data_IF_978716223565
#
_entry.id   IF_978716223565
#
_cell.length_a   1.000
_cell.length_b   1.000
_cell.length_c   1.000
_cell.angle_alpha   90.00
_cell.angle_beta   90.00
_cell.angle_gamma   90.00
#
_symmetry.space_group_name_H-M   'P 1'
#
loop_
_entity.id
_entity.type
_entity.pdbx_description
1 polymer ?
#
# COMPACT_ATOMS: atom_id res chain seq x y z
N UNK A 1 -17.87 33.62 77.32
CA UNK A 1 -17.74 32.64 77.72
C UNK A 1 -17.86 31.29 77.00
N UNK A 2 -17.55 30.68 76.52
CA UNK A 2 -17.61 29.46 75.83
C UNK A 2 -18.53 29.51 74.32
N UNK A 3 -18.79 28.06 73.75
CA UNK A 3 -17.68 28.35 72.63
C UNK A 3 -17.97 27.22 71.52
N UNK A 4 -17.53 27.46 70.58
CA UNK A 4 -17.86 26.85 69.11
C UNK A 4 -18.25 25.49 68.15
N UNK A 5 -19.32 26.06 67.66
CA UNK A 5 -19.86 24.90 66.82
C UNK A 5 -20.15 24.64 65.04
N UNK A 6 -19.05 24.52 64.70
CA UNK A 6 -19.15 24.53 63.19
C UNK A 6 -19.56 23.47 62.69
N UNK A 7 -20.57 23.47 62.25
CA UNK A 7 -20.85 21.55 61.80
C UNK A 7 -20.52 22.21 60.05
N UNK A 8 -19.62 21.37 59.87
CA UNK A 8 -19.00 21.20 58.60
C UNK A 8 -19.99 19.92 57.99
N UNK A 9 -21.04 20.29 57.03
CA UNK A 9 -21.70 18.96 56.20
C UNK A 9 -20.48 18.71 55.02
N UNK A 10 -20.29 17.47 55.31
CA UNK A 10 -19.36 16.89 54.59
C UNK A 10 -20.07 16.18 53.45
N UNK A 11 -20.64 16.93 52.37
CA UNK A 11 -21.41 15.62 50.93
C UNK A 11 -20.63 14.97 50.87
N UNK A 12 -20.34 13.88 51.26
CA UNK A 12 -19.94 12.21 50.63
C UNK A 12 -20.75 12.45 49.33
N UNK A 13 -20.05 12.92 48.30
CA UNK A 13 -20.11 12.26 47.11
C UNK A 13 -19.67 10.79 46.76
N UNK A 14 -20.79 10.46 46.62
CA UNK A 14 -21.14 8.96 46.25
C UNK A 14 -21.08 8.71 45.02
N UNK A 15 -19.84 8.74 44.39
CA UNK A 15 -18.78 9.04 43.09
C UNK A 15 -19.56 7.27 42.56
N UNK A 16 -20.75 6.80 41.95
CA UNK A 16 -20.87 5.64 41.51
C UNK A 16 -20.03 5.72 39.92
N UNK A 17 -18.75 4.99 40.61
CA UNK A 17 -18.10 4.40 39.44
C UNK A 17 -19.12 3.64 38.14
N UNK A 18 -19.65 4.26 37.66
CA UNK A 18 -19.97 3.29 35.98
C UNK A 18 -18.35 2.61 35.34
N UNK A 19 -18.12 1.43 36.03
CA UNK A 19 -17.39 0.59 35.76
C UNK A 19 -18.64 -0.36 34.92
N UNK A 20 -17.74 0.00 33.24
CA UNK A 20 -18.41 -0.94 32.22
C UNK A 20 -17.70 -2.39 32.93
N UNK A 21 -18.62 -3.26 33.38
CA UNK A 21 -18.79 -4.96 33.66
C UNK A 21 -17.60 -5.52 32.11
N UNK A 22 -16.70 -6.78 32.80
CA UNK A 22 -15.41 -7.00 32.15
C UNK A 22 -16.74 -8.01 30.70
N UNK A 23 -15.98 -7.30 30.10
CA UNK A 23 -16.82 -7.63 28.17
C UNK A 23 -16.66 -9.54 28.81
N UNK A 24 -18.37 -9.60 27.51
CA UNK A 24 -18.53 -10.96 27.64
C UNK A 24 -17.55 -12.16 26.92
N UNK A 25 -17.83 -13.34 27.67
CA UNK A 25 -16.76 -14.69 27.45
C UNK A 25 -17.35 -14.79 25.55
N UNK A 26 -15.86 -14.84 24.93
CA UNK A 26 -15.32 -15.13 23.87
C UNK A 26 -14.83 -16.39 23.24
N UNK A 27 -15.86 -17.31 22.49
CA UNK A 27 -15.11 -18.56 22.66
C UNK A 27 -14.47 -18.41 21.46
N UNK A 28 -13.24 -18.97 21.24
CA UNK A 28 -12.40 -19.31 19.89
C UNK A 28 -11.82 -20.96 19.98
N UNK A 29 -11.76 -21.13 18.65
CA UNK A 29 -11.93 -22.25 18.45
C UNK A 29 -10.58 -23.25 18.27
N UNK A 30 -9.28 -23.70 18.91
CA UNK A 30 -8.20 -24.22 19.01
C UNK A 30 -8.75 -25.65 17.82
N UNK A 31 -7.84 -26.16 17.08
CA UNK A 31 -7.95 -26.88 16.02
C UNK A 31 -7.18 -28.00 16.78
N UNK A 32 -6.46 -28.51 17.22
CA UNK A 32 -5.81 -29.33 17.83
C UNK A 32 -5.94 -29.29 19.70
N UNK A 33 -5.58 -30.31 20.22
CA UNK A 33 -5.68 -30.33 21.64
C UNK A 33 -4.30 -29.17 22.26
N UNK A 34 -4.22 -28.96 23.65
CA UNK A 34 -2.90 -27.56 23.64
C UNK A 34 -1.92 -28.77 24.02
N UNK A 35 -0.99 -28.43 23.51
CA UNK A 35 0.33 -29.23 22.94
C UNK A 35 0.51 -30.05 21.89
N UNK A 36 -0.66 -29.33 21.26
CA UNK A 36 -0.80 -30.40 19.57
C UNK A 36 -0.85 -28.92 18.93
N UNK A 37 -0.66 -29.06 17.60
CA UNK A 37 -0.41 -28.29 16.34
C UNK A 37 -0.88 -29.05 15.15
N UNK A 38 -1.41 -28.18 13.87
CA UNK A 38 -1.99 -29.06 13.21
C UNK A 38 -1.05 -28.80 12.17
N UNK A 39 -0.97 -29.87 10.94
CA UNK A 39 0.09 -30.27 9.87
C UNK A 39 -0.64 -29.87 8.53
N UNK A 40 0.10 -29.14 7.81
CA UNK A 40 0.09 -29.43 6.02
C UNK A 40 -1.26 -30.19 5.59
N UNK A 41 -1.55 -31.63 6.68
CA UNK A 41 -2.18 -32.45 6.18
C UNK A 41 -3.23 -32.07 6.70
N UNK A 42 -3.30 -31.35 7.10
CA UNK A 42 -4.74 -30.92 8.49
C UNK A 42 -4.78 -31.91 9.57
N UNK A 43 -3.70 -32.63 10.08
CA UNK A 43 -3.90 -33.30 11.10
C UNK A 43 -3.44 -33.28 12.06
N UNK A 44 -3.80 -33.16 13.21
CA UNK A 44 -3.15 -32.93 14.50
C UNK A 44 -1.70 -33.28 15.03
N UNK A 45 -0.62 -33.15 15.45
CA UNK A 45 0.34 -34.05 15.61
C UNK A 45 1.22 -33.00 16.69
N UNK A 46 1.80 -33.89 17.92
CA UNK A 46 2.09 -33.63 19.17
C UNK A 46 3.44 -32.52 19.02
N UNK A 47 3.91 -31.02 19.62
CA UNK A 47 4.50 -30.57 19.91
C UNK A 47 4.72 -28.89 20.12
N UNK A 48 3.43 -28.36 20.00
CA UNK A 48 3.25 -27.37 19.89
C UNK A 48 3.56 -26.75 21.59
N UNK A 49 3.85 -24.93 21.23
CA UNK A 49 4.12 -24.22 22.69
C UNK A 49 2.76 -23.98 23.34
N UNK A 50 2.81 -23.46 24.62
CA UNK A 50 2.02 -23.50 25.55
C UNK A 50 1.45 -22.05 25.28
N UNK A 51 2.38 -21.25 24.35
CA UNK A 51 2.51 -19.65 24.22
C UNK A 51 1.71 -20.22 22.53
N UNK A 52 0.25 -20.65 22.18
CA UNK A 52 -0.11 -20.67 20.74
C UNK A 52 -0.89 -19.29 20.46
N UNK A 53 -1.13 -18.80 21.16
CA UNK A 53 -2.71 -18.25 20.81
C UNK A 53 -1.95 -16.76 19.74
N UNK A 54 -3.09 -16.92 18.58
CA UNK A 54 -2.27 -16.05 17.36
C UNK A 54 -2.70 -14.58 17.44
N UNK A 55 -1.80 -13.74 17.13
CA UNK A 55 -1.87 -12.10 17.00
C UNK A 55 -3.32 -11.86 17.15
N UNK A 56 -3.78 -10.95 18.07
CA UNK A 56 -4.65 -10.57 18.54
C UNK A 56 -4.79 -8.99 18.53
N UNK A 57 -6.08 -8.82 17.69
CA UNK A 57 -6.56 -7.42 17.54
C UNK A 57 -7.51 -7.00 18.61
N UNK A 58 -7.42 -5.80 19.64
CA UNK A 58 -8.32 -5.67 20.80
C UNK A 58 -9.26 -4.35 20.35
N UNK A 59 -10.38 -4.64 19.53
CA UNK A 59 -10.70 -3.15 18.57
C UNK A 59 -11.23 -2.12 19.51
N UNK A 60 -11.35 -2.25 20.73
CA UNK A 60 -11.49 -1.27 21.29
C UNK A 60 -11.07 -0.23 22.22
N UNK A 61 -9.48 -1.33 22.33
CA UNK A 61 -8.06 -0.46 22.47
C UNK A 61 -7.63 -0.12 21.29
N UNK A 62 -7.83 0.00 19.80
CA UNK A 62 -6.96 -0.16 18.65
C UNK A 62 -5.25 -0.21 18.97
N UNK A 63 -5.09 -1.82 19.56
CA UNK A 63 -3.77 -2.28 19.56
C UNK A 63 -3.72 -3.89 19.57
N UNK A 64 -2.43 -4.29 19.13
CA UNK A 64 -2.15 -5.59 19.33
C UNK A 64 -2.60 -6.03 20.77
N UNK A 65 -3.06 -7.25 21.43
CA UNK A 65 -2.51 -7.89 22.57
C UNK A 65 -1.41 -8.23 23.03
N UNK A 66 -0.79 -8.16 24.03
CA UNK A 66 0.28 -8.28 24.83
C UNK A 66 0.55 -9.13 26.02
N UNK A 67 1.05 -10.77 26.13
CA UNK A 67 2.21 -10.79 24.84
C UNK A 67 1.50 -12.02 23.93
N UNK A 68 2.36 -11.76 22.75
CA UNK A 68 1.94 -12.69 21.58
C UNK A 68 1.94 -13.88 22.26
N UNK A 69 1.13 -14.50 21.89
CA UNK A 69 0.78 -16.16 22.38
C UNK A 69 0.06 -16.31 23.14
N UNK A 70 -0.21 -15.63 24.02
CA UNK A 70 -1.29 -15.51 25.21
C UNK A 70 -2.99 -14.91 24.92
N UNK A 71 -3.92 -15.73 25.19
CA UNK A 71 -4.91 -14.90 24.70
C UNK A 71 -5.99 -14.20 26.25
N UNK A 72 -6.29 -12.99 25.62
CA UNK A 72 -7.03 -12.17 26.34
C UNK A 72 -8.16 -12.95 27.18
N UNK A 73 -7.94 -12.01 29.06
CA UNK A 73 -8.89 -12.78 29.62
C UNK A 73 -10.59 -13.50 29.60
N UNK A 74 -11.01 -12.52 28.72
CA UNK A 74 -12.31 -13.27 28.02
C UNK A 74 -12.43 -14.36 26.86
N UNK A 75 -11.44 -14.53 26.30
CA UNK A 75 -10.92 -15.88 25.67
C UNK A 75 -11.92 -16.86 26.38
N UNK A 76 -12.10 -17.72 25.95
CA UNK A 76 -12.82 -18.86 26.12
C UNK A 76 -12.39 -20.31 25.35
N UNK A 77 -11.08 -20.75 25.28
CA UNK A 77 -10.37 -21.64 24.12
C UNK A 77 -11.33 -23.24 24.35
N UNK A 78 -11.39 -23.38 22.73
CA UNK A 78 -12.11 -24.97 23.01
C UNK A 78 -11.86 -25.72 22.09
N UNK A 79 -10.80 -26.81 22.57
CA UNK A 79 -9.87 -27.64 22.34
C UNK A 79 -10.27 -28.56 21.26
N UNK A 80 -9.68 -28.81 20.49
CA UNK A 80 -9.40 -29.82 19.57
C UNK A 80 -10.95 -29.08 18.46
N UNK A 81 -11.31 -27.92 18.38
CA UNK A 81 -12.70 -28.54 17.46
C UNK A 81 -12.46 -27.26 15.99
N UNK A 82 -12.15 -28.15 15.38
CA UNK A 82 -12.36 -28.24 13.87
C UNK A 82 -13.35 -27.64 13.19
N UNK A 83 -13.68 -26.68 12.38
CA UNK A 83 -14.72 -26.00 11.64
C UNK A 83 -15.60 -27.80 11.16
N UNK A 84 -17.33 -27.39 11.10
CA UNK A 84 -17.68 -28.55 10.79
C UNK A 84 -18.78 -28.14 9.82
N UNK A 85 -18.80 -26.24 9.64
CA UNK A 85 -20.04 -26.05 8.91
C UNK A 85 -19.45 -26.36 7.20
N UNK A 86 -18.34 -27.14 6.89
CA UNK A 86 -17.90 -27.19 5.45
C UNK A 86 -17.07 -28.73 5.35
N UNK A 87 -17.47 -29.27 4.39
CA UNK A 87 -16.93 -30.68 4.11
C UNK A 87 -15.12 -30.02 4.29
N UNK A 88 -14.81 -29.21 3.01
CA UNK A 88 -13.15 -29.39 2.79
C UNK A 88 -13.03 -27.67 3.33
N UNK A 89 -12.16 -27.81 4.75
CA UNK A 89 -11.95 -26.39 4.91
C UNK A 89 -10.40 -26.14 4.41
N UNK A 90 -10.06 -24.61 3.69
CA UNK A 90 -9.05 -24.17 3.53
C UNK A 90 -7.45 -23.98 4.76
N UNK A 91 -6.71 -24.76 4.56
CA UNK A 91 -5.63 -24.67 5.53
C UNK A 91 -4.92 -23.08 5.13
N UNK A 92 -4.39 -22.07 5.81
CA UNK A 92 -4.23 -20.82 5.62
C UNK A 92 -2.97 -21.17 6.68
N UNK A 93 -1.77 -20.92 6.31
CA UNK A 93 -0.58 -21.08 7.18
C UNK A 93 0.60 -19.42 6.73
N UNK A 94 1.42 -19.03 7.77
CA UNK A 94 1.99 -18.10 8.19
C UNK A 94 1.59 -17.08 9.42
N UNK A 95 2.33 -16.87 10.14
CA UNK A 95 2.45 -15.68 11.09
C UNK A 95 1.28 -14.30 10.76
N UNK A 96 1.09 -13.72 9.62
CA UNK A 96 0.99 -12.31 8.88
C UNK A 96 0.09 -12.66 7.97
N UNK A 97 -1.06 -13.76 8.18
CA UNK A 97 -1.68 -13.81 7.01
C UNK A 97 -3.13 -13.89 7.35
N UNK A 98 -3.44 -13.98 9.21
CA UNK A 98 -4.76 -13.22 10.18
C UNK A 98 -4.65 -13.45 11.41
N UNK A 99 -5.48 -12.44 11.65
CA UNK A 99 -5.40 -11.80 12.84
C UNK A 99 -7.28 -11.91 13.41
N UNK A 100 -6.72 -12.47 15.01
CA UNK A 100 -8.37 -13.04 15.80
C UNK A 100 -8.55 -11.53 16.18
N UNK A 101 -9.98 -11.12 16.00
CA UNK A 101 -10.38 -9.72 16.49
C UNK A 101 -11.12 -10.04 18.02
N UNK A 102 -10.81 -9.21 19.21
CA UNK A 102 -11.31 -9.31 20.31
C UNK A 102 -12.82 -9.21 20.18
N UNK A 103 -13.38 -9.58 19.21
CA UNK A 103 -14.93 -10.45 19.46
C UNK A 103 -14.94 -11.83 18.88
N UNK A 104 -13.88 -12.51 18.71
CA UNK A 104 -13.42 -13.37 18.26
C UNK A 104 -13.91 -14.20 16.79
N UNK A 105 -13.69 -12.59 15.70
CA UNK A 105 -13.88 -12.79 14.53
C UNK A 105 -12.28 -13.08 13.95
N UNK A 106 -12.49 -13.82 12.91
CA UNK A 106 -10.74 -14.02 11.92
C UNK A 106 -10.78 -13.14 10.94
N UNK A 107 -9.82 -12.17 10.47
CA UNK A 107 -9.58 -11.45 9.76
C UNK A 107 -8.45 -11.66 9.12
N UNK A 108 -8.67 -12.53 7.22
CA UNK A 108 -7.79 -13.04 6.91
C UNK A 108 -7.01 -11.71 5.97
N UNK A 109 -6.07 -11.56 6.34
CA UNK A 109 -5.06 -10.28 6.01
C UNK A 109 -5.49 -10.17 3.83
N UNK A 110 -5.46 -11.35 3.44
CA UNK A 110 -5.23 -11.58 2.06
C UNK A 110 -6.40 -11.26 1.12
N UNK A 111 -7.34 -11.76 1.59
CA UNK A 111 -8.68 -11.69 1.05
C UNK A 111 -9.47 -10.84 1.45
N UNK A 112 -9.03 -9.64 2.67
CA UNK A 112 -9.81 -8.59 3.26
C UNK A 112 -11.32 -9.03 3.80
N UNK A 113 -11.27 -10.47 4.60
CA UNK A 113 -12.57 -11.06 4.41
C UNK A 113 -12.11 -10.69 6.27
N UNK A 114 -13.27 -11.12 6.72
CA UNK A 114 -13.97 -11.17 8.68
C UNK A 114 -14.82 -12.69 8.41
N UNK A 115 -14.21 -13.35 9.22
CA UNK A 115 -14.62 -14.74 9.04
C UNK A 115 -15.41 -14.84 10.41
N UNK A 116 -16.36 -15.58 10.16
CA UNK A 116 -17.02 -16.00 12.32
C UNK A 116 -16.45 -16.95 13.10
N UNK A 117 -16.81 -16.86 13.88
CA UNK A 117 -15.87 -17.61 14.99
C UNK A 117 -16.51 -18.99 14.65
N UNK A 118 -17.57 -19.59 14.47
CA UNK A 118 -18.01 -20.76 14.05
C UNK A 118 -17.47 -21.79 13.06
N UNK A 119 -16.83 -20.56 11.66
CA UNK A 119 -16.37 -21.26 10.47
C UNK A 119 -15.14 -21.27 10.42
N UNK A 120 -14.25 -21.47 11.64
CA UNK A 120 -13.26 -21.72 11.85
C UNK A 120 -12.36 -22.10 13.14
N UNK A 121 -11.15 -22.46 12.75
CA UNK A 121 -10.21 -23.12 13.81
C UNK A 121 -8.98 -22.31 13.53
N UNK A 122 -8.01 -22.22 14.96
CA UNK A 122 -6.78 -21.17 14.67
C UNK A 122 -5.94 -22.51 15.36
N UNK A 123 -4.60 -22.18 15.00
CA UNK A 123 -2.99 -22.85 15.33
C UNK A 123 -2.06 -21.24 15.63
N UNK A 124 -1.10 -21.40 15.98
CA UNK A 124 -0.37 -20.53 16.07
C UNK A 124 0.16 -19.56 14.83
N UNK A 125 0.27 -20.17 13.73
CA UNK A 125 0.89 -19.93 12.67
C UNK A 125 -0.31 -20.32 11.66
N UNK A 126 -1.15 -21.19 11.96
CA UNK A 126 -2.25 -21.60 10.91
C UNK A 126 -3.66 -21.36 11.17
N UNK A 127 -4.44 -21.94 10.50
CA UNK A 127 -5.95 -21.78 10.81
C UNK A 127 -6.50 -22.71 9.43
N UNK A 128 -7.57 -23.01 9.89
CA UNK A 128 -8.45 -24.01 9.25
C UNK A 128 -10.07 -23.00 9.80
N UNK A 129 -10.23 -22.86 7.62
CA UNK A 129 -10.99 -21.22 7.38
C UNK A 129 -12.72 -22.48 6.53
N UNK A 130 -13.57 -22.38 6.64
CA UNK A 130 -14.37 -22.61 5.87
C UNK A 130 -15.35 -21.21 5.45
N UNK A 131 -14.81 -21.27 4.16
CA UNK A 131 -15.30 -19.67 3.62
C UNK A 131 -16.27 -19.93 2.67
N UNK A 132 -17.45 -18.91 2.67
CA UNK A 132 -18.60 -18.98 2.00
C UNK A 132 -18.88 -19.79 0.54
N UNK A 133 -19.74 -20.32 0.03
CA UNK A 133 -19.70 -20.60 -1.46
C UNK A 133 -19.32 -19.95 -2.58
N UNK A 134 -19.85 -18.35 -2.16
CA UNK A 134 -18.60 -17.44 -3.34
C UNK A 134 -17.43 -17.31 -3.29
N UNK A 135 -16.94 -17.53 -2.09
CA UNK A 135 -15.40 -18.01 -2.31
C UNK A 135 -14.89 -18.95 -1.93
N UNK A 136 -15.76 -20.11 -2.50
CA UNK A 136 -15.60 -21.36 -2.73
C UNK A 136 -16.03 -21.90 -4.31
N UNK A 137 -16.47 -21.18 -4.88
CA UNK A 137 -16.83 -20.95 -6.35
C UNK A 137 -15.75 -21.49 -7.31
N UNK A 138 -14.32 -21.19 -6.60
CA UNK A 138 -13.25 -21.20 -7.42
C UNK A 138 -12.71 -22.64 -7.68
N UNK A 139 -13.32 -23.40 -6.32
CA UNK A 139 -12.46 -24.49 -6.45
C UNK A 139 -13.40 -25.91 -6.62
N UNK A 140 -15.33 -26.11 -6.67
CA UNK A 140 -15.94 -27.15 -6.31
C UNK A 140 -17.00 -26.62 -7.29
N UNK A 141 -17.40 -25.50 -7.77
CA UNK A 141 -18.61 -25.96 -8.76
C UNK A 141 -18.10 -25.20 -10.14
N UNK A 142 -17.23 -25.43 -10.51
CA UNK A 142 -16.88 -25.61 -12.21
C UNK A 142 -16.20 -26.86 -12.97
N UNK A 143 -17.59 -27.46 -13.77
CA UNK A 143 -17.35 -28.58 -14.47
C UNK A 143 -15.66 -28.12 -15.77
N UNK A 144 -14.67 -29.15 -14.79
CA UNK A 144 -13.11 -28.92 -15.69
C UNK A 144 -12.76 -27.30 -16.10
N UNK A 145 -12.42 -26.80 -15.80
CA UNK A 145 -11.85 -25.55 -15.53
C UNK A 145 -10.26 -26.05 -15.36
N UNK A 146 -9.72 -26.90 -16.51
CA UNK A 146 -8.77 -27.54 -16.28
C UNK A 146 -7.43 -26.93 -15.06
N UNK A 147 -7.39 -26.03 -14.71
CA UNK A 147 -6.89 -25.14 -14.15
C UNK A 147 -7.25 -24.60 -13.19
N UNK A 148 -6.06 -24.27 -11.95
CA UNK A 148 -6.56 -23.27 -10.77
C UNK A 148 -7.04 -21.86 -10.98
N UNK A 149 -7.80 -21.32 -10.55
CA UNK A 149 -8.04 -19.97 -11.38
C UNK A 149 -6.83 -18.85 -10.63
N UNK A 150 -6.88 -18.12 -11.84
CA UNK A 150 -5.32 -16.95 -11.86
C UNK A 150 -5.75 -15.97 -10.58
N UNK A 151 -4.80 -15.68 -10.01
CA UNK A 151 -5.13 -14.90 -8.82
C UNK A 151 -4.60 -13.21 -9.16
N UNK A 152 -5.37 -12.36 -9.27
CA UNK A 152 -4.60 -11.18 -9.40
C UNK A 152 -4.43 -10.22 -7.93
N UNK A 153 -3.96 -8.63 -7.86
CA UNK A 153 -3.76 -8.52 -5.96
C UNK A 153 -4.18 -7.07 -6.42
N UNK A 154 -4.92 -6.31 -5.65
CA UNK A 154 -5.29 -5.29 -5.41
C UNK A 154 -4.42 -4.68 -3.93
N UNK A 155 -4.11 -3.43 -4.39
CA UNK A 155 -2.97 -3.43 -3.03
C UNK A 155 -3.57 -2.67 -2.27
N UNK A 156 -4.81 -1.33 -1.95
CA UNK A 156 -5.22 -0.70 -0.95
C UNK A 156 -6.68 -1.45 -0.40
N UNK A 157 -6.68 -2.84 -0.49
CA UNK A 157 -8.28 -3.46 -0.39
C UNK A 157 -8.96 -2.90 -1.01
N UNK A 158 -10.24 -3.40 -0.86
CA UNK A 158 -11.59 -2.90 -1.93
C UNK A 158 -12.33 -1.62 -1.44
N UNK A 159 -12.07 -0.59 -1.07
CA UNK A 159 -12.24 0.44 -1.19
C UNK A 159 -11.27 1.62 -0.71
N UNK A 160 -9.62 1.26 -0.91
CA UNK A 160 -8.36 1.81 -0.92
C UNK A 160 -8.56 2.54 -2.55
N UNK A 161 -7.60 3.28 -2.52
CA UNK A 161 -6.57 3.79 -3.85
C UNK A 161 -5.12 4.38 -2.73
N UNK A 162 -4.34 4.61 -3.85
CA UNK A 162 -3.07 4.63 -3.35
C UNK A 162 -2.76 6.58 -3.19
N UNK A 163 -2.40 7.33 -2.54
CA UNK A 163 -2.10 8.42 -2.81
C UNK A 163 -0.14 8.52 -2.57
N UNK A 164 -0.22 9.23 -3.53
CA UNK A 164 1.16 9.29 -4.42
C UNK A 164 2.04 10.34 -2.98
N UNK A 165 1.06 11.33 -2.85
CA UNK A 165 1.65 12.22 -1.95
C UNK A 165 2.19 11.99 -0.69
N UNK A 166 1.11 10.95 -0.01
CA UNK A 166 1.85 10.22 1.40
C UNK A 166 2.15 9.15 1.41
N UNK A 167 2.56 8.45 0.45
CA UNK A 167 2.97 6.82 0.03
C UNK A 167 2.18 6.01 0.91
N UNK A 168 0.65 6.42 1.08
CA UNK A 168 -0.09 5.62 1.77
C UNK A 168 -1.77 4.89 1.26
N UNK A 169 -2.13 4.02 1.51
CA UNK A 169 -3.45 3.51 1.00
C UNK A 169 -4.44 4.44 2.00
N UNK A 170 -5.42 5.44 1.25
CA UNK A 170 -6.36 6.00 1.77
C UNK A 170 -8.05 5.22 1.25
N UNK A 171 -8.32 5.35 2.58
CA UNK A 171 -10.08 4.69 2.32
C UNK A 171 -11.14 5.45 1.64
N UNK A 172 -11.86 5.19 0.88
CA UNK A 172 -12.93 6.00 0.26
C UNK A 172 -14.30 5.45 0.58
N UNK A 173 -15.14 6.32 1.42
CA UNK A 173 -16.46 5.64 1.10
C UNK A 173 -16.87 4.98 0.33
N UNK A 174 -16.52 5.56 -1.10
CA UNK A 174 -17.38 4.82 -2.28
C UNK A 174 -17.20 3.88 -2.83
N UNK A 175 -17.86 2.85 -2.99
CA UNK A 175 -18.05 1.64 -3.42
C UNK A 175 -18.14 1.32 -4.60
N UNK A 176 -17.42 3.06 -5.63
CA UNK A 176 -17.82 2.25 -7.37
C UNK A 176 -16.29 2.03 -7.60
N UNK A 177 -15.21 2.45 -6.70
CA UNK A 177 -13.59 2.23 -6.65
C UNK A 177 -13.32 0.58 -7.41
N UNK A 178 -13.88 -0.10 -6.45
CA UNK A 178 -14.07 -1.56 -7.01
C UNK A 178 -14.92 -2.11 -8.03
N UNK A 179 -15.77 -1.67 -8.08
CA UNK A 179 -16.82 -1.68 -9.19
C UNK A 179 -15.41 -1.23 -10.80
N UNK A 180 -14.88 -0.15 -10.58
CA UNK A 180 -14.12 0.02 -11.83
C UNK A 180 -13.18 -0.94 -12.13
N UNK A 181 -12.31 -1.64 -11.17
CA UNK A 181 -11.44 -2.22 -10.80
C UNK A 181 -11.50 -3.31 -11.88
N UNK A 182 -10.15 -3.49 -12.82
CA UNK A 182 -9.70 -4.67 -13.31
C UNK A 182 -10.35 -5.86 -12.85
N UNK A 183 -11.26 -7.17 -12.91
CA UNK A 183 -11.77 -8.27 -12.72
C UNK A 183 -12.38 -8.28 -11.92
N UNK A 184 -12.95 -7.18 -11.13
CA UNK A 184 -14.08 -6.96 -9.94
C UNK A 184 -15.26 -7.61 -10.47
N UNK A 185 -15.79 -7.78 -11.82
CA UNK A 185 -17.00 -8.95 -11.97
C UNK A 185 -15.95 -10.09 -12.88
N UNK A 186 -15.07 -10.50 -12.66
CA UNK A 186 -14.58 -11.41 -13.17
C UNK A 186 -14.44 -13.18 -12.42
N UNK A 187 -15.16 -14.07 -13.06
CA UNK A 187 -15.42 -15.35 -12.66
C UNK A 187 -13.95 -15.93 -12.66
N UNK A 188 -13.23 -15.74 -13.56
CA UNK A 188 -11.57 -16.67 -13.63
C UNK A 188 -10.57 -16.10 -12.95
N UNK A 189 -10.60 -14.89 -12.06
CA UNK A 189 -9.49 -14.10 -12.08
C UNK A 189 -10.73 -14.00 -10.32
N UNK A 190 -9.33 -14.95 -8.94
CA UNK A 190 -9.34 -14.65 -7.50
C UNK A 190 -9.11 -12.95 -7.49
N UNK A 191 -9.99 -12.08 -6.63
CA UNK A 191 -8.90 -10.93 -5.77
C UNK A 191 -8.77 -11.09 -4.82
N UNK A 192 -7.20 -10.93 -4.48
CA UNK A 192 -6.80 -10.86 -3.89
C UNK A 192 -5.76 -9.20 -3.43
N UNK A 193 -5.59 -9.04 -1.52
CA UNK A 193 -5.30 -7.86 -1.04
C UNK A 193 -3.84 -7.63 -0.92
N UNK A 194 -3.10 -6.73 -0.54
CA UNK A 194 -1.96 -6.39 0.18
C UNK A 194 -1.06 -6.12 -1.04
N UNK A 195 -0.09 -6.15 -0.25
CA UNK A 195 1.40 -5.63 -1.68
C UNK A 195 1.92 -6.42 -1.68
N UNK A 196 2.81 -6.64 -2.86
CA UNK A 196 4.00 -7.62 -3.01
C UNK A 196 4.87 -7.96 -1.74
N UNK A 197 5.04 -8.72 -1.45
CA UNK A 197 6.46 -9.34 -0.07
C UNK A 197 8.05 -8.66 -1.19
N UNK A 198 8.39 -7.49 -0.76
CA UNK A 198 9.38 -6.73 -1.35
C UNK A 198 10.25 -7.07 -0.02
N UNK A 199 11.73 -7.45 -0.55
CA UNK A 199 13.12 -7.42 1.06
C UNK A 199 13.04 -6.28 1.08
N UNK A 200 12.98 -5.09 1.17
CA UNK A 200 12.96 -4.07 1.66
C UNK A 200 11.68 -3.20 2.11
N UNK A 201 10.91 -3.29 1.98
CA UNK A 201 9.53 -2.79 1.31
C UNK A 201 9.30 -1.82 0.72
N UNK A 202 10.19 -1.44 -0.10
CA UNK A 202 10.20 -0.46 -1.19
C UNK A 202 9.54 -0.80 -2.59
N UNK A 203 8.39 0.04 -2.06
CA UNK A 203 7.73 -0.11 -3.60
C UNK A 203 7.78 1.22 -4.81
N UNK A 204 7.73 0.44 -5.48
CA UNK A 204 7.93 1.52 -7.36
C UNK A 204 6.79 0.90 -7.94
N UNK A 205 6.03 2.58 -8.24
CA UNK A 205 4.82 2.18 -9.52
C UNK A 205 6.03 1.99 -11.18
N UNK A 206 5.47 1.00 -11.55
CA UNK A 206 6.58 0.14 -12.41
C UNK A 206 5.61 1.06 -14.16
N UNK A 207 4.27 0.78 -14.28
CA UNK A 207 3.70 1.35 -15.46
C UNK A 207 2.08 1.58 -15.24
N UNK A 208 1.36 1.95 -16.01
CA UNK A 208 -0.17 1.49 -16.27
C UNK A 208 -0.30 0.19 -16.67
N UNK A 209 -1.18 -0.37 -15.74
CA UNK A 209 -1.73 -1.63 -16.43
C UNK A 209 -3.05 -1.72 -17.46
N UNK A 210 -2.89 -2.55 -18.22
CA UNK A 210 -3.68 -2.66 -19.71
C UNK A 210 -3.60 -4.11 -19.41
N UNK A 211 -5.46 -4.69 -19.44
CA UNK A 211 -5.76 -5.69 -19.83
C UNK A 211 -5.17 -6.91 -20.74
N UNK A 212 -4.74 -6.21 -21.87
CA UNK A 212 -3.84 -7.41 -23.31
C UNK A 212 -2.50 -7.36 -22.73
N UNK A 213 -2.07 -6.82 -21.55
CA UNK A 213 -0.61 -7.25 -20.81
C UNK A 213 -0.70 -8.25 -19.98
N UNK A 214 -2.24 -9.03 -19.40
CA UNK A 214 -2.28 -9.73 -18.52
C UNK A 214 -2.71 -10.85 -18.78
N UNK A 215 -2.09 -12.28 -18.59
CA UNK A 215 -2.21 -13.52 -19.33
C UNK A 215 -3.43 -13.99 -18.12
N UNK A 216 -4.58 -14.16 -18.53
CA UNK A 216 -5.50 -15.06 -17.65
C UNK A 216 -5.33 -16.27 -17.58
N UNK A 217 -4.60 -16.72 -18.37
CA UNK A 217 -4.30 -19.04 -18.13
C UNK A 217 -2.84 -18.62 -16.68
N UNK A 218 -1.94 -17.82 -16.85
CA UNK A 218 -0.86 -17.94 -15.97
C UNK A 218 -0.91 -16.97 -14.99
N UNK A 219 -1.89 -15.49 -14.99
CA UNK A 219 -1.65 -14.72 -13.92
C UNK A 219 -0.02 -13.41 -14.01
N UNK A 220 -0.02 -14.35 -15.52
CA UNK A 220 1.77 -13.46 -15.47
C UNK A 220 1.17 -12.14 -15.93
N UNK A 221 2.12 -11.07 -15.74
CA UNK A 221 2.01 -9.51 -16.20
C UNK A 221 3.34 -9.21 -17.28
N UNK A 222 2.91 -8.40 -18.28
CA UNK A 222 4.37 -8.26 -19.05
C UNK A 222 3.57 -7.18 -19.45
N UNK A 223 4.52 -5.66 -18.72
CA UNK A 223 4.77 -4.72 -19.24
C UNK A 223 5.36 -4.35 -20.43
N UNK A 224 4.70 -3.35 -21.07
CA UNK A 224 5.46 -2.46 -22.84
C UNK A 224 7.04 -2.72 -22.28
N UNK A 225 7.94 -2.62 -21.58
CA UNK A 225 8.87 -2.56 -21.46
C UNK A 225 9.78 -3.82 -21.41
N UNK A 226 8.92 -5.11 -22.02
CA UNK A 226 9.17 -6.21 -21.81
C UNK A 226 9.22 -7.48 -20.42
N UNK A 227 9.05 -6.23 -19.33
CA UNK A 227 9.29 -6.98 -18.18
C UNK A 227 8.34 -7.87 -17.63
N UNK A 228 8.37 -9.01 -17.24
CA UNK A 228 7.64 -10.03 -16.46
C UNK A 228 7.49 -10.16 -15.30
N UNK A 229 5.97 -9.90 -14.69
CA UNK A 229 6.12 -9.84 -12.97
C UNK A 229 4.63 -11.41 -12.91
N UNK A 230 5.06 -12.19 -12.14
CA UNK A 230 4.64 -13.06 -11.34
C UNK A 230 3.36 -12.36 -10.87
N UNK A 231 2.31 -13.25 -10.32
CA UNK A 231 1.11 -12.98 -9.50
C UNK A 231 1.17 -12.14 -8.35
N UNK A 232 2.52 -13.22 -7.25
CA UNK A 232 2.80 -11.94 -6.70
C UNK A 232 3.64 -10.94 -6.55
N UNK A 233 4.26 -10.97 -7.52
CA UNK A 233 5.35 -9.50 -7.58
C UNK A 233 5.04 -8.52 -8.20
N UNK A 234 3.35 -8.39 -8.18
CA UNK A 234 2.55 -6.94 -8.23
C UNK A 234 1.60 -7.01 -7.77
N UNK A 235 1.19 -5.84 -7.54
CA UNK A 235 -0.50 -6.04 -7.42
C UNK A 235 -1.09 -3.99 -8.60
N UNK A 236 -1.98 -4.42 -7.93
CA UNK A 236 -3.02 -3.12 -9.18
C UNK A 236 -3.52 -2.21 -8.10
N UNK A 237 -3.60 -0.86 -8.87
CA UNK A 237 -4.33 -0.01 -7.74
C UNK A 237 -4.69 1.73 -8.71
N UNK A 238 -5.63 2.03 -7.97
CA UNK A 238 -5.64 3.45 -8.49
C UNK A 238 -4.87 4.96 -7.73
N UNK A 239 -3.88 5.66 -8.00
CA UNK A 239 -3.85 6.65 -7.44
C UNK A 239 -4.72 7.63 -7.82
N UNK A 240 -5.06 8.62 -6.53
CA UNK A 240 -5.52 9.92 -6.19
C UNK A 240 -5.86 10.39 -7.03
N UNK A 241 -4.79 10.44 -7.52
CA UNK A 241 -4.93 11.57 -8.84
C UNK A 241 -5.39 10.93 -9.90
N UNK A 242 -5.86 10.16 -9.83
CA UNK A 242 -6.40 9.46 -11.11
C UNK A 242 -6.78 8.17 -10.95
N UNK A 243 -8.15 8.64 -9.57
CA UNK A 243 -8.73 7.36 -9.38
C UNK A 243 -10.08 6.98 -10.49
N UNK A 244 -10.17 7.57 -11.77
CA UNK A 244 -11.02 6.50 -12.36
C UNK A 244 -10.08 6.84 -13.98
N UNK A 245 -9.11 7.07 -14.09
CA UNK A 245 -8.55 6.72 -15.35
C UNK A 245 -7.49 6.10 -15.74
N UNK A 246 -6.59 5.22 -14.54
CA UNK A 246 -5.88 3.86 -14.73
C UNK A 246 -5.72 3.48 -13.61
N UNK A 247 -5.13 2.08 -13.95
CA UNK A 247 -5.00 1.24 -12.56
C UNK A 247 -3.43 1.55 -12.95
N UNK A 248 -2.58 1.47 -12.10
CA UNK A 248 -1.38 1.75 -12.22
C UNK A 248 -0.69 0.06 -11.27
N UNK A 249 0.16 -0.33 -11.63
CA UNK A 249 0.94 -1.67 -11.34
C UNK A 249 1.98 -1.12 -10.40
N UNK A 250 1.79 -1.41 -9.16
CA UNK A 250 2.88 -1.35 -7.83
C UNK A 250 3.93 -2.93 -8.10
N UNK A 251 5.40 -2.69 -7.54
CA UNK A 251 6.37 -3.67 -7.31
C UNK A 251 7.28 -3.49 -6.83
N UNK A 252 7.96 -4.47 -6.34
CA UNK A 252 9.29 -4.05 -5.59
C UNK A 252 10.12 -3.30 -6.38
N UNK A 253 11.14 -2.36 -5.81
CA UNK A 253 11.94 -1.09 -6.10
C UNK A 253 13.39 -2.55 -6.86
N UNK A 254 13.00 -3.36 -6.02
CA UNK A 254 14.30 -4.23 -6.49
C UNK A 254 13.88 -4.71 -7.74
N UNK A 255 13.09 -5.04 -8.63
CA UNK A 255 12.78 -5.61 -9.81
C UNK A 255 12.89 -4.37 -10.66
N UNK A 256 12.46 -3.09 -10.32
CA UNK A 256 13.04 -1.96 -11.18
C UNK A 256 14.24 -1.29 -11.48
N UNK A 257 15.21 -2.06 -10.29
CA UNK A 257 16.67 -1.65 -10.52
C UNK A 257 17.53 -1.84 -12.32
N UNK A 258 17.20 -0.81 -13.23
CA UNK A 258 17.33 -0.28 -14.21
C UNK A 258 18.90 -1.43 -14.18
N UNK A 259 18.83 -1.99 -15.07
CA UNK A 259 20.17 -2.54 -16.27
C UNK A 259 20.54 -0.96 -16.75
N UNK A 260 21.59 -0.84 -15.56
CA UNK A 260 22.63 0.71 -16.71
C UNK A 260 22.63 0.53 -18.06
N UNK A 261 22.19 1.25 -18.64
CA UNK A 261 21.90 1.33 -20.38
C UNK A 261 20.24 0.74 -21.14
N UNK A 262 19.09 1.48 -20.77
CA UNK A 262 18.41 1.28 -21.54
C UNK A 262 17.99 2.65 -21.69
N UNK A 263 17.24 2.92 -22.90
CA UNK A 263 16.69 4.42 -23.07
C UNK A 263 15.39 4.20 -22.96
N UNK A 264 14.97 4.81 -22.37
CA UNK A 264 13.30 5.12 -22.10
C UNK A 264 12.36 5.54 -23.79
N UNK A 265 11.72 5.01 -24.03
CA UNK A 265 11.03 5.09 -25.28
C UNK A 265 10.09 6.20 -25.46
N UNK A 266 10.45 7.42 -24.39
CA UNK A 266 9.34 8.88 -24.12
C UNK A 266 9.13 9.02 -25.89
N UNK A 267 7.71 8.40 -26.77
CA UNK A 267 7.60 8.94 -27.64
C UNK A 267 7.06 10.29 -28.18
N UNK A 268 7.62 11.20 -27.05
CA UNK A 268 7.19 12.62 -26.97
C UNK A 268 8.35 13.22 -27.11
N UNK A 269 8.69 13.15 -29.03
CA UNK A 269 9.76 13.96 -29.61
C UNK A 269 9.37 15.30 -29.14
N UNK A 270 8.77 15.85 -28.18
CA UNK A 270 8.44 17.31 -27.73
C UNK A 270 9.74 16.98 -26.92
N UNK A 271 10.07 16.89 -25.66
CA UNK A 271 11.46 16.51 -24.91
C UNK A 271 12.58 16.79 -25.41
N UNK A 272 13.11 16.04 -26.16
CA UNK A 272 14.32 16.22 -27.04
C UNK A 272 14.20 17.67 -27.89
N UNK A 273 13.11 18.53 -28.49
CA UNK A 273 12.81 19.51 -29.36
C UNK A 273 13.38 20.65 -28.10
N UNK A 274 12.40 20.79 -26.81
CA UNK A 274 13.00 21.75 -25.98
C UNK A 274 14.04 21.81 -25.36
N UNK A 275 14.63 20.54 -25.10
CA UNK A 275 15.80 20.51 -24.54
C UNK A 275 17.01 20.85 -25.90
N UNK A 276 16.67 20.82 -26.94
CA UNK A 276 17.80 21.20 -28.29
C UNK A 276 17.60 23.22 -28.35
N UNK A 277 16.31 23.01 -27.94
CA UNK A 277 15.74 24.60 -28.14
C UNK A 277 16.43 25.49 -27.08
N UNK A 278 16.34 24.99 -25.97
CA UNK A 278 17.05 25.53 -24.56
C UNK A 278 18.57 26.02 -24.99
N UNK A 279 19.19 24.95 -25.46
CA UNK A 279 20.47 24.52 -25.51
C UNK A 279 20.80 25.63 -26.50
N UNK A 280 20.61 25.93 -27.72
CA UNK A 280 20.71 26.60 -28.79
C UNK A 280 20.60 28.00 -27.87
N UNK A 281 19.39 28.66 -27.36
CA UNK A 281 19.38 29.67 -26.84
C UNK A 281 20.14 30.26 -25.79
N UNK A 282 20.86 29.22 -25.05
CA UNK A 282 21.65 29.13 -24.55
C UNK A 282 23.36 29.95 -24.99
N UNK A 283 23.31 29.14 -25.72
CA UNK A 283 24.51 29.76 -26.76
C UNK A 283 24.45 31.43 -27.79
N UNK A 284 23.26 31.71 -28.10
CA UNK A 284 23.29 32.49 -28.35
C UNK A 284 23.00 34.06 -27.29
N UNK A 285 22.45 33.75 -26.33
CA UNK A 285 22.73 34.51 -25.21
C UNK A 285 23.92 34.96 -24.91
N UNK A 286 24.64 33.60 -24.36
CA UNK A 286 26.28 34.21 -24.15
C UNK A 286 26.80 34.84 -25.24
N UNK A 287 26.52 34.35 -26.43
CA UNK A 287 27.07 35.61 -27.18
C UNK A 287 26.44 36.61 -27.67
N UNK A 288 25.61 36.98 -27.03
CA UNK A 288 24.87 38.29 -26.95
C UNK A 288 25.86 39.29 -25.79
N UNK A 289 25.40 38.57 -24.80
CA UNK A 289 26.10 38.95 -23.40
C UNK A 289 27.78 39.19 -24.01
N UNK A 290 28.66 38.59 -23.93
CA UNK A 290 30.12 38.36 -24.56
C UNK A 290 29.87 40.03 -25.81
N UNK A 291 29.42 40.15 -26.60
CA UNK A 291 29.02 41.10 -27.50
C UNK A 291 28.80 42.54 -26.80
N UNK A 292 27.69 42.48 -25.86
CA UNK A 292 27.50 43.90 -25.21
C UNK A 292 28.32 44.30 -24.12
N UNK A 293 29.63 42.75 -23.52
CA UNK A 293 30.50 43.28 -22.81
C UNK A 293 31.96 44.04 -24.02
N UNK A 294 31.97 43.75 -24.71
CA UNK A 294 33.10 43.78 -25.98
C UNK A 294 32.37 45.40 -26.40
N UNK A 295 30.99 46.22 -26.74
CA UNK A 295 30.68 47.42 -27.61
C UNK A 295 30.20 47.62 -26.68
N UNK A 296 30.86 48.52 -25.28
CA UNK A 296 30.05 49.74 -24.73
C UNK A 296 29.65 50.55 -25.14
N UNK A 297 28.27 50.69 -25.05
CA UNK A 297 27.73 52.21 -25.96
C UNK A 297 27.76 53.56 -24.82
N UNK A 298 28.43 53.92 -25.30
CA UNK A 298 29.40 55.12 -25.12
C UNK A 298 27.65 56.41 -24.38
N UNK A 299 26.71 56.62 -25.32
CA UNK A 299 26.09 57.27 -25.62
C UNK A 299 24.72 57.40 -24.39
N UNK A 300 24.30 55.68 -24.64
CA UNK A 300 22.95 55.76 -23.67
C UNK A 300 23.50 54.44 -22.36
N UNK A 301 24.13 54.55 -21.35
CA UNK A 301 24.62 53.56 -20.50
C UNK A 301 23.58 52.78 -19.44
N UNK A 302 22.45 53.61 -19.46
CA UNK A 302 21.47 53.16 -18.64
C UNK A 302 20.78 51.99 -19.29
N UNK A 303 20.49 52.33 -20.72
CA UNK A 303 19.89 51.22 -21.43
C UNK A 303 20.52 49.91 -21.77
N UNK A 304 22.35 50.26 -21.85
CA UNK A 304 23.04 49.21 -22.16
C UNK A 304 22.71 48.31 -20.64
N UNK A 305 23.03 48.99 -19.65
CA UNK A 305 23.00 47.96 -17.97
C UNK A 305 21.64 47.53 -17.99
N UNK A 306 20.49 47.94 -18.30
CA UNK A 306 19.27 47.42 -18.41
C UNK A 306 19.70 46.57 -19.17
N UNK A 307 19.95 46.20 -20.58
CA UNK A 307 19.69 45.06 -21.43
C UNK A 307 20.69 44.13 -20.81
N UNK A 308 21.60 44.38 -20.29
CA UNK A 308 22.71 43.36 -20.41
C UNK A 308 22.41 42.39 -19.07
N UNK A 309 22.07 43.59 -17.98
CA UNK A 309 21.41 42.72 -16.31
C UNK A 309 20.20 41.83 -17.29
N UNK A 310 19.00 42.26 -18.45
CA UNK A 310 18.14 41.23 -18.78
C UNK A 310 18.73 40.64 -19.47
N UNK A 311 19.74 40.51 -20.55
CA UNK A 311 19.98 39.11 -21.17
C UNK A 311 20.49 38.16 -20.00
N UNK A 312 21.46 38.54 -19.07
CA UNK A 312 22.04 37.71 -18.09
C UNK A 312 21.34 37.02 -17.14
N UNK A 313 20.15 37.48 -17.04
CA UNK A 313 19.09 36.73 -15.82
C UNK A 313 18.48 35.88 -16.87
N UNK A 314 18.17 35.67 -17.83
CA UNK A 314 17.91 34.74 -19.01
C UNK A 314 18.87 34.01 -19.25
N UNK A 315 19.79 34.09 -19.44
CA UNK A 315 21.32 32.91 -19.63
C UNK A 315 20.86 32.43 -18.47
N UNK A 316 21.04 32.76 -17.02
CA UNK A 316 21.11 31.64 -16.17
C UNK A 316 19.96 30.80 -15.84
N UNK A 317 18.12 31.71 -15.92
CA UNK A 317 17.08 30.90 -16.45
C UNK A 317 16.86 30.26 -17.13
N UNK A 318 17.16 29.88 -18.36
CA UNK A 318 17.55 28.94 -19.74
C UNK A 318 18.40 27.92 -19.01
N UNK A 319 19.92 28.22 -18.61
CA UNK A 319 20.39 27.51 -18.35
C UNK A 319 19.80 26.53 -17.26
N UNK A 320 19.36 26.94 -16.21
CA UNK A 320 19.23 26.04 -14.90
C UNK A 320 17.70 25.07 -15.66
N UNK A 321 17.11 25.30 -16.77
CA UNK A 321 15.80 24.61 -17.33
C UNK A 321 16.41 23.53 -18.18
N UNK A 322 17.70 23.68 -18.68
CA UNK A 322 18.52 23.07 -19.16
C UNK A 322 19.22 21.65 -18.48
N UNK A 323 19.32 22.34 -17.57
CA UNK A 323 20.41 21.48 -16.51
C UNK A 323 19.00 20.80 -15.80
N UNK A 324 17.90 20.96 -15.76
CA UNK A 324 17.07 19.90 -15.14
C UNK A 324 16.75 19.07 -15.89
N UNK A 325 16.17 19.41 -17.48
CA UNK A 325 16.10 18.74 -18.53
C UNK A 325 16.94 17.69 -18.22
N UNK A 326 18.31 17.71 -18.75
CA UNK A 326 19.23 16.79 -18.86
C UNK A 326 19.47 15.64 -17.65
N UNK A 327 19.59 16.43 -16.34
CA UNK A 327 19.41 15.99 -15.08
C UNK A 327 17.89 14.79 -14.90
N UNK A 328 16.88 15.18 -15.20
CA UNK A 328 16.08 14.42 -15.29
C UNK A 328 15.77 13.89 -13.72
N UNK A 329 16.11 12.77 -13.46
CA UNK A 329 15.61 11.71 -11.66
C UNK A 329 17.02 11.92 -11.05
N UNK A 330 17.87 12.35 -11.62
CA UNK A 330 19.28 12.55 -11.15
C UNK A 330 19.72 13.32 -10.02
N UNK A 331 18.54 14.66 -10.24
CA UNK A 331 18.65 15.15 -8.94
C UNK A 331 17.40 14.86 -7.79
N UNK A 332 18.12 14.42 -6.69
CA UNK A 332 17.57 13.99 -5.31
C UNK A 332 17.86 15.20 -4.20
N UNK A 333 17.28 15.56 -3.36
CA UNK A 333 16.83 16.01 -2.20
C UNK A 333 17.10 18.24 -2.59
N UNK A 334 17.46 18.68 -1.77
CA UNK A 334 17.36 19.83 -1.24
C UNK A 334 17.82 20.87 -2.52
N UNK A 335 18.66 20.12 -3.35
CA UNK A 335 18.98 21.06 -4.58
C UNK A 335 18.11 21.28 -5.77
N UNK A 336 17.13 20.23 -5.59
CA UNK A 336 15.60 19.94 -6.44
C UNK A 336 14.85 21.28 -5.98
N UNK A 337 14.53 21.26 -5.03
CA UNK A 337 13.53 22.89 -4.25
C UNK A 337 14.23 23.86 -4.53
N UNK A 338 15.35 24.03 -4.49
CA UNK A 338 16.01 25.01 -4.78
C UNK A 338 15.74 25.32 -6.46
N UNK A 339 16.63 24.83 -7.05
CA UNK A 339 16.24 24.69 -8.75
C UNK A 339 14.67 25.07 -9.02
N UNK A 340 13.74 24.48 -8.28
CA UNK A 340 12.58 25.04 -8.64
C UNK A 340 12.30 26.16 -8.51
N UNK A 341 12.40 26.71 -7.05
CA UNK A 341 11.80 27.90 -6.50
C UNK A 341 12.51 28.96 -7.44
N UNK A 342 13.76 28.80 -7.83
CA UNK A 342 14.75 30.04 -8.85
C UNK A 342 13.79 29.75 -10.22
N UNK A 343 13.51 29.10 -10.57
CA UNK A 343 12.62 28.51 -11.86
C UNK A 343 11.03 29.22 -11.51
N UNK A 344 10.67 29.16 -10.62
CA UNK A 344 9.56 29.98 -10.60
C UNK A 344 9.62 31.54 -10.27
N UNK A 345 10.72 32.21 -9.99
CA UNK A 345 11.01 33.35 -10.08
C UNK A 345 11.07 34.12 -11.36
N UNK A 346 10.95 33.07 -12.45
CA UNK A 346 11.07 33.92 -13.59
C UNK A 346 9.77 33.76 -14.04
N UNK A 347 8.74 33.36 -13.73
CA UNK A 347 7.28 33.93 -14.17
C UNK A 347 6.67 34.83 -13.19
#
# INVERSE_FOLDING_TARGET
MHLLGLVVLTLATVSVAGGKGPPPPVNIRKCCRLGEHLEKTQKCAAGASLKWVPRVWLIARNQLHQPVGEAPRHFRILENTQPDTCQEPEFIYGENKFVIFSNGSLFLDDRNLVVPTETYCVERDSALVCLPAHYRTFHHNQPYLAHPPVVARKCCGPSGAWSQLNSTCVFLDNRTLLQNFPFANSTHVELRYGFPECKNNDIAIADHFRLENFMEETGMLILESGKQFHSTEFCLEHTLDEINTYVSVFTCSEHFSHPKTAPVPNNDIRFPLYAAGLFISVVFLLATLLASFLVPSNHHVLHWRCQTHYVACLLVGDLLLAITQISGNSIIGPACTIIGEFIEMRI
#
